data_IF_943733816777
#
_entry.id   IF_943733816777
#
_cell.length_a   1.000
_cell.length_b   1.000
_cell.length_c   1.000
_cell.angle_alpha   90.00
_cell.angle_beta   90.00
_cell.angle_gamma   90.00
#
_symmetry.space_group_name_H-M   'P 1'
#
loop_
_entity.id
_entity.type
_entity.pdbx_description
1 polymer ?
#
# COMPACT_ATOMS: atom_id res chain seq x y z
N UNK A 1 1.71 14.36 -16.81
CA UNK A 1 2.10 13.93 -15.81
C UNK A 1 2.46 12.87 -15.95
N UNK A 2 3.38 12.18 -15.47
CA UNK A 2 3.74 10.99 -15.04
C UNK A 2 3.55 10.61 -13.44
N UNK A 3 2.81 9.90 -13.14
CA UNK A 3 2.94 9.43 -11.51
C UNK A 3 3.99 8.96 -11.57
N UNK A 4 5.02 9.04 -10.64
CA UNK A 4 5.98 8.01 -10.51
C UNK A 4 6.43 7.32 -9.22
N UNK A 5 5.29 8.17 -7.90
CA UNK A 5 5.51 7.89 -6.56
C UNK A 5 4.14 8.01 -6.23
N UNK A 6 3.56 7.59 -5.41
CA UNK A 6 2.55 6.73 -4.40
C UNK A 6 2.75 6.68 -3.18
N UNK A 7 1.69 7.10 -2.65
CA UNK A 7 1.62 6.52 -1.19
C UNK A 7 0.51 5.73 -0.63
N UNK A 8 0.39 4.70 0.29
CA UNK A 8 -0.86 3.75 0.76
C UNK A 8 -0.69 4.03 2.07
N UNK A 9 -2.30 4.12 2.29
CA UNK A 9 -2.90 4.57 3.62
C UNK A 9 -3.68 3.30 3.64
N UNK A 10 -3.89 2.74 5.08
CA UNK A 10 -4.80 1.44 5.24
C UNK A 10 -5.42 2.14 6.18
N UNK A 11 -6.90 1.81 6.46
CA UNK A 11 -7.86 2.44 7.03
C UNK A 11 -8.45 0.93 8.10
N UNK A 12 -8.49 0.82 9.08
CA UNK A 12 -9.00 -0.27 9.70
C UNK A 12 -8.40 -0.27 11.40
N UNK A 13 -9.40 -0.42 12.47
CA UNK A 13 -8.76 -0.66 13.82
C UNK A 13 -8.31 -1.75 14.46
N UNK A 14 -8.80 -2.45 13.33
CA UNK A 14 -8.14 -3.74 13.46
C UNK A 14 -7.04 -3.78 12.92
N UNK A 15 -6.56 -3.24 11.94
CA UNK A 15 -5.49 -3.12 11.65
C UNK A 15 -4.31 -2.44 12.63
N UNK A 16 -5.11 -0.98 12.92
CA UNK A 16 -4.24 -0.44 14.16
C UNK A 16 -3.80 -1.14 15.74
N UNK A 17 -4.61 -2.23 15.82
CA UNK A 17 -4.81 -3.41 16.91
C UNK A 17 -3.97 -4.38 16.57
N UNK A 18 -3.45 -4.44 15.66
CA UNK A 18 -2.93 -6.40 15.05
C UNK A 18 -3.36 -7.32 15.36
N UNK A 19 -5.03 -7.07 15.13
CA UNK A 19 -5.91 -8.17 14.83
C UNK A 19 -5.73 -8.93 13.59
N UNK A 20 -5.25 -7.99 12.49
CA UNK A 20 -4.99 -8.73 11.07
C UNK A 20 -3.35 -8.04 10.62
N UNK A 21 -2.78 -8.85 9.53
CA UNK A 21 -1.91 -8.37 8.94
C UNK A 21 -1.99 -7.88 7.78
N UNK A 22 -1.60 -6.72 7.34
CA UNK A 22 -2.20 -5.90 6.73
C UNK A 22 -1.79 -6.03 5.07
N UNK A 23 -2.11 -7.32 4.10
CA UNK A 23 -2.04 -7.87 3.46
C UNK A 23 -2.66 -6.87 1.98
N UNK A 24 -3.46 -5.91 2.33
CA UNK A 24 -4.11 -4.96 1.00
C UNK A 24 -2.88 -4.32 0.64
N UNK A 25 -2.39 -3.36 1.68
CA UNK A 25 -1.18 -2.12 1.73
C UNK A 25 -0.47 -3.92 0.58
N UNK A 26 0.28 -4.51 1.38
CA UNK A 26 1.09 -5.14 0.49
C UNK A 26 1.46 -5.80 -0.85
N UNK A 27 -0.30 -6.04 -1.03
CA UNK A 27 -0.51 -6.14 -2.61
C UNK A 27 -0.75 -5.28 -3.42
N UNK A 28 -1.09 -4.60 -2.93
CA UNK A 28 -1.19 -2.97 -4.00
C UNK A 28 0.03 -2.96 -4.09
N UNK A 29 0.92 -2.10 -3.05
CA UNK A 29 2.54 -1.67 -3.00
C UNK A 29 3.40 -3.23 -4.28
N UNK A 30 3.07 -4.18 -4.90
CA UNK A 30 3.21 -5.11 -5.42
C UNK A 30 2.70 -4.21 -6.76
N UNK A 31 1.81 -4.03 -6.49
CA UNK A 31 1.07 -3.87 -8.14
C UNK A 31 1.57 -2.68 -8.45
N UNK A 32 1.21 -1.81 -8.18
CA UNK A 32 2.19 -0.35 -8.45
C UNK A 32 3.45 -0.44 -8.66
N UNK A 33 4.35 -1.05 -8.06
CA UNK A 33 5.84 -1.39 -8.17
C UNK A 33 6.14 -1.70 -9.77
N UNK A 34 5.23 -3.05 -10.13
CA UNK A 34 5.07 -3.57 -11.29
C UNK A 34 4.82 -2.61 -12.25
N UNK A 35 4.36 -1.82 -11.92
CA UNK A 35 3.90 -0.59 -12.91
C UNK A 35 5.22 0.51 -13.05
N UNK A 36 5.88 0.58 -12.14
CA UNK A 36 7.08 1.21 -12.15
C UNK A 36 7.01 2.73 -11.72
N UNK A 37 5.74 2.44 -10.58
CA UNK A 37 5.54 3.41 -9.12
C UNK A 37 6.49 3.38 -8.23
N UNK A 38 7.26 4.15 -7.61
CA UNK A 38 7.88 4.50 -6.17
C UNK A 38 6.25 4.34 -5.58
N UNK A 39 7.02 3.30 -4.40
CA UNK A 39 5.86 3.74 -2.98
C UNK A 39 6.54 3.48 -1.63
N UNK A 40 6.37 4.37 -1.46
CA UNK A 40 7.04 5.47 0.02
C UNK A 40 6.12 5.40 1.16
#
# INVERSE_FOLDING_TARGET
MIISTAAIISTGTELLQGLYVDTNAHWLAAQLTSEGIEVN
#
